data_IF_893845425940
#
_entry.id   IF_893845425940
#
_cell.length_a   1.000
_cell.length_b   1.000
_cell.length_c   1.000
_cell.angle_alpha   90.00
_cell.angle_beta   90.00
_cell.angle_gamma   90.00
#
_symmetry.space_group_name_H-M   'P 1'
#
loop_
_entity.id
_entity.type
_entity.pdbx_description
1 polymer ?
#
# COMPACT_ATOMS: atom_id res chain seq x y z
N UNK A 1 45.19 -16.22 17.51
CA UNK A 1 43.94 -16.36 16.37
C UNK A 1 42.97 -17.24 17.20
N UNK A 2 42.29 -16.89 17.72
CA UNK A 2 41.23 -17.40 18.62
C UNK A 2 40.60 -18.09 18.43
N UNK A 3 40.70 -19.84 18.84
CA UNK A 3 39.60 -20.78 18.11
C UNK A 3 38.44 -20.16 18.47
N UNK A 4 37.67 -19.51 17.80
CA UNK A 4 36.21 -19.91 17.66
C UNK A 4 35.62 -21.41 17.97
N UNK A 5 35.82 -21.68 19.26
CA UNK A 5 35.12 -23.22 19.02
C UNK A 5 32.99 -22.67 19.43
N UNK A 6 32.63 -23.30 17.87
CA UNK A 6 31.53 -23.00 18.08
C UNK A 6 30.81 -24.38 18.83
N UNK A 7 30.28 -23.80 20.10
CA UNK A 7 29.71 -24.64 21.11
C UNK A 7 28.49 -24.51 21.31
N UNK A 8 27.73 -25.21 22.22
CA UNK A 8 26.13 -26.12 22.09
C UNK A 8 25.44 -24.41 22.54
N UNK A 9 26.27 -23.79 23.43
CA UNK A 9 25.68 -22.33 23.59
C UNK A 9 25.40 -21.73 22.26
N UNK A 10 26.66 -21.60 21.63
CA UNK A 10 26.61 -21.11 20.61
C UNK A 10 25.35 -21.76 18.84
N UNK A 11 25.38 -22.38 19.16
CA UNK A 11 24.39 -23.48 18.52
C UNK A 11 22.81 -23.28 19.26
N UNK A 12 22.58 -23.03 20.55
CA UNK A 12 21.29 -22.65 21.50
C UNK A 12 20.93 -21.50 20.46
N UNK A 13 22.10 -20.35 21.14
CA UNK A 13 21.72 -19.05 20.14
C UNK A 13 21.45 -18.51 18.48
N UNK A 14 22.21 -19.54 18.12
CA UNK A 14 21.92 -19.47 16.40
C UNK A 14 20.21 -20.31 16.19
N UNK A 15 19.96 -21.19 16.77
CA UNK A 15 18.84 -22.13 16.64
C UNK A 15 17.63 -20.99 17.37
N UNK A 16 17.69 -20.47 18.60
CA UNK A 16 17.00 -19.43 19.23
C UNK A 16 16.71 -18.47 18.17
N UNK A 17 17.94 -17.58 17.84
CA UNK A 17 17.67 -16.23 17.14
C UNK A 17 17.15 -16.36 15.33
N UNK A 18 17.04 -17.99 14.29
CA UNK A 18 16.87 -18.21 13.27
C UNK A 18 15.17 -18.69 13.60
N UNK A 19 14.68 -19.21 15.22
CA UNK A 19 13.66 -19.24 15.02
C UNK A 19 12.71 -17.73 15.57
N UNK A 20 13.83 -17.37 16.30
CA UNK A 20 12.91 -15.37 16.10
C UNK A 20 12.90 -14.70 15.22
N UNK A 21 13.66 -15.50 14.20
CA UNK A 21 13.80 -14.23 12.91
C UNK A 21 12.39 -15.15 12.28
N UNK A 22 12.31 -16.55 11.68
CA UNK A 22 11.46 -16.61 11.53
C UNK A 22 9.72 -17.07 11.89
N UNK A 23 9.39 -16.92 13.20
CA UNK A 23 8.48 -16.32 13.98
C UNK A 23 7.96 -14.76 13.65
N UNK A 24 8.96 -14.28 13.33
CA UNK A 24 8.76 -12.80 12.87
C UNK A 24 8.58 -12.54 11.46
N UNK A 25 9.19 -13.63 10.76
CA UNK A 25 8.88 -13.31 9.33
C UNK A 25 7.26 -13.73 8.78
N UNK A 26 7.05 -14.49 9.84
CA UNK A 26 6.22 -15.73 9.21
C UNK A 26 4.28 -14.67 9.51
N UNK A 27 4.92 -14.12 11.10
CA UNK A 27 3.61 -13.15 11.65
C UNK A 27 3.62 -12.01 10.73
N UNK A 28 5.04 -10.86 10.53
CA UNK A 28 4.51 -9.65 10.28
C UNK A 28 5.60 -9.23 8.99
N UNK A 29 5.89 -10.14 7.91
CA UNK A 29 6.76 -10.03 6.49
C UNK A 29 5.69 -10.56 5.59
N UNK A 30 5.72 -12.35 6.06
CA UNK A 30 4.79 -13.17 5.14
C UNK A 30 3.29 -13.32 5.35
N UNK A 31 2.69 -11.91 5.14
CA UNK A 31 1.48 -11.64 5.22
C UNK A 31 0.62 -12.36 3.95
N UNK A 32 -0.22 -12.51 4.01
CA UNK A 32 -1.32 -13.35 3.10
C UNK A 32 -1.79 -11.62 2.74
N UNK A 33 -1.99 -11.66 1.63
CA UNK A 33 -2.58 -10.41 1.04
C UNK A 33 -4.03 -10.81 1.39
N UNK A 34 -4.80 -10.05 2.21
CA UNK A 34 -5.62 -9.75 2.12
C UNK A 34 -7.03 -9.54 1.42
N UNK A 35 -6.01 -8.38 0.05
CA UNK A 35 -7.09 -8.54 -1.10
C UNK A 35 -6.65 -8.83 -2.00
N UNK A 36 -7.29 -10.03 -2.62
CA UNK A 36 -6.96 -10.91 -3.74
C UNK A 36 -7.67 -9.93 -5.23
N UNK A 37 -8.19 -8.75 -4.90
CA UNK A 37 -7.95 -8.34 -6.47
C UNK A 37 -7.79 -8.35 -7.25
N UNK A 38 -7.71 -8.67 -8.55
CA UNK A 38 -6.80 -9.38 -9.82
C UNK A 38 -6.20 -8.32 -10.25
N UNK A 39 -6.66 -7.10 -10.00
CA UNK A 39 -5.99 -5.61 -10.38
C UNK A 39 -5.47 -5.21 -9.57
N UNK A 40 -3.86 -4.89 -10.12
CA UNK A 40 -3.07 -4.30 -9.51
C UNK A 40 -3.46 -2.49 -8.73
N UNK A 41 -3.19 -1.70 -8.05
CA UNK A 41 -3.79 -0.15 -7.86
C UNK A 41 -4.13 0.65 -9.15
N UNK A 42 -2.76 0.63 -9.65
CA UNK A 42 -2.55 1.42 -11.04
C UNK A 42 -4.13 0.89 -12.10
N UNK A 43 -4.31 -0.45 -11.72
CA UNK A 43 -5.15 -0.82 -13.06
C UNK A 43 -6.64 -0.52 -12.26
N UNK A 44 -6.40 -0.24 -11.26
CA UNK A 44 -7.67 0.11 -10.25
C UNK A 44 -8.35 1.33 -10.53
N UNK A 45 -7.34 2.37 -10.63
CA UNK A 45 -7.33 3.52 -10.91
C UNK A 45 -7.73 4.13 -12.42
N UNK A 46 -6.82 3.05 -12.89
CA UNK A 46 -7.26 3.62 -14.64
C UNK A 46 -8.65 2.62 -14.78
N UNK A 47 -8.87 1.82 -13.82
CA UNK A 47 -10.43 1.39 -14.50
C UNK A 47 -11.64 2.78 -13.96
N UNK A 48 -11.50 3.24 -12.53
CA UNK A 48 -12.20 4.45 -12.31
C UNK A 48 -11.92 5.46 -12.93
N UNK A 49 -10.68 5.46 -13.41
CA UNK A 49 -11.10 7.01 -14.71
C UNK A 49 -11.75 6.43 -15.56
N UNK A 50 -11.72 5.28 -16.13
CA UNK A 50 -12.20 4.92 -17.79
C UNK A 50 -13.52 4.77 -17.78
N UNK A 51 -13.84 4.10 -16.20
CA UNK A 51 -15.60 3.19 -16.10
C UNK A 51 -16.41 4.51 -15.82
N UNK A 52 -17.32 4.17 -15.23
CA UNK A 52 -18.53 5.06 -14.88
C UNK A 52 -18.41 6.24 -13.27
N UNK A 53 -18.32 7.59 -13.93
CA UNK A 53 -17.99 8.67 -13.07
C UNK A 53 -19.05 8.86 -12.14
N UNK A 54 -20.17 7.84 -11.68
CA UNK A 54 -20.48 8.26 -10.99
C UNK A 54 -19.95 6.81 -9.60
N UNK A 55 -19.26 5.55 -10.38
CA UNK A 55 -18.75 5.13 -9.87
C UNK A 55 -17.33 5.85 -8.92
N UNK A 56 -16.52 6.13 -9.87
CA UNK A 56 -15.36 7.17 -9.70
C UNK A 56 -15.61 8.13 -8.33
N UNK A 57 -16.93 8.89 -8.48
CA UNK A 57 -17.27 9.97 -7.62
C UNK A 57 -17.84 9.06 -5.88
N UNK A 58 -18.07 7.95 -6.36
CA UNK A 58 -18.57 7.35 -5.35
C UNK A 58 -17.57 6.59 -4.05
N UNK A 59 -16.11 6.77 -4.90
CA UNK A 59 -14.92 5.66 -4.47
C UNK A 59 -13.92 7.16 -4.31
N UNK A 60 -13.81 7.46 -5.05
CA UNK A 60 -12.93 9.18 -4.85
C UNK A 60 -13.43 10.55 -4.21
N UNK A 61 -14.69 10.59 -4.35
CA UNK A 61 -15.28 11.67 -4.01
C UNK A 61 -14.84 12.82 -4.43
N UNK A 62 -14.59 12.87 -5.99
CA UNK A 62 -13.91 13.15 -6.69
C UNK A 62 -14.57 13.28 -8.06
N UNK A 63 -14.61 14.48 -9.22
CA UNK A 63 -15.31 14.10 -10.27
C UNK A 63 -13.91 13.70 -11.34
N UNK A 64 -13.88 12.99 -12.58
CA UNK A 64 -12.64 12.55 -13.24
C UNK A 64 -12.36 14.09 -13.50
N UNK A 65 -12.65 14.51 -14.02
CA UNK A 65 -11.88 16.15 -14.85
C UNK A 65 -10.79 16.55 -13.90
N UNK A 66 -11.51 17.07 -12.08
CA UNK A 66 -10.77 17.34 -11.18
C UNK A 66 -9.15 16.52 -10.74
N UNK A 67 -9.75 15.31 -10.46
CA UNK A 67 -8.72 14.10 -9.97
C UNK A 67 -7.51 14.73 -11.09
N UNK A 68 -7.97 14.12 -12.41
CA UNK A 68 -6.81 14.65 -13.73
C UNK A 68 -6.18 15.86 -13.21
N UNK A 69 -6.36 16.65 -13.27
CA UNK A 69 -6.21 17.85 -13.11
C UNK A 69 -5.57 17.89 -11.66
N UNK A 70 -5.67 17.36 -10.77
CA UNK A 70 -4.80 17.45 -9.62
C UNK A 70 -3.93 16.33 -9.84
N UNK A 71 -3.62 15.41 -10.24
CA UNK A 71 -2.60 14.48 -10.64
C UNK A 71 -1.43 15.33 -11.42
N UNK A 72 -1.55 15.83 -12.65
CA UNK A 72 -1.28 17.00 -13.33
C UNK A 72 -0.93 17.85 -12.97
N UNK A 73 -1.33 18.75 -12.12
CA UNK A 73 -0.37 19.62 -11.43
C UNK A 73 0.27 19.30 -9.95
N UNK A 74 -0.03 18.31 -9.49
CA UNK A 74 0.48 17.80 -8.85
C UNK A 74 1.97 17.14 -9.02
N UNK A 75 2.34 16.67 -10.55
CA UNK A 75 3.26 16.30 -11.25
C UNK A 75 3.94 17.05 -11.45
N UNK A 76 3.39 18.47 -11.64
CA UNK A 76 4.13 19.90 -12.83
C UNK A 76 4.63 20.75 -11.36
N UNK A 77 4.36 20.64 -10.37
CA UNK A 77 4.58 21.29 -9.46
C UNK A 77 6.06 20.74 -8.53
N UNK A 78 6.00 19.70 -8.64
CA UNK A 78 7.30 18.40 -8.13
C UNK A 78 6.26 18.07 -7.37
N UNK A 79 5.44 18.25 -6.50
CA UNK A 79 5.06 17.63 -5.37
C UNK A 79 4.80 16.13 -5.42
N UNK A 80 4.25 15.47 -6.44
CA UNK A 80 4.58 13.99 -6.51
C UNK A 80 5.28 13.76 -7.94
N UNK A 81 5.95 12.79 -7.73
CA UNK A 81 6.52 11.44 -8.90
C UNK A 81 6.23 10.16 -8.64
N UNK A 82 6.36 9.75 -9.97
CA UNK A 82 6.26 8.13 -9.91
C UNK A 82 7.39 7.71 -9.07
N UNK A 83 6.76 6.64 -7.97
CA UNK A 83 7.96 5.73 -7.43
C UNK A 83 7.75 4.44 -7.76
N UNK A 84 8.93 4.00 -6.36
CA UNK A 84 9.22 1.99 -6.95
C UNK A 84 8.00 1.34 -6.95
N UNK A 85 6.93 1.34 -7.73
CA UNK A 85 6.11 1.12 -8.57
C UNK A 85 4.20 1.23 -8.14
N UNK A 86 4.88 2.56 -8.09
CA UNK A 86 3.49 3.47 -7.65
C UNK A 86 3.42 4.42 -8.71
N UNK A 87 2.05 4.78 -9.41
CA UNK A 87 2.06 6.29 -10.34
C UNK A 87 1.47 7.29 -9.27
N UNK A 88 1.80 8.42 -9.89
CA UNK A 88 1.14 10.11 -9.56
C UNK A 88 -0.02 9.31 -9.23
N UNK A 89 -0.98 9.21 -10.35
CA UNK A 89 -2.63 8.89 -10.57
C UNK A 89 -2.73 7.83 -9.08
N UNK A 90 -2.06 6.77 -8.97
CA UNK A 90 -2.00 5.93 -7.65
C UNK A 90 -2.01 6.02 -6.72
N UNK A 91 -0.59 7.23 -6.10
CA UNK A 91 -1.00 7.86 -4.42
C UNK A 91 -1.95 8.52 -4.62
N UNK A 92 -2.53 9.72 -5.19
CA UNK A 92 -3.39 10.52 -5.13
C UNK A 92 -4.82 9.73 -5.32
N UNK A 93 -5.27 8.56 -6.11
CA UNK A 93 -6.16 7.82 -6.11
C UNK A 93 -6.61 7.01 -4.29
N UNK A 94 -4.95 6.43 -3.93
CA UNK A 94 -5.17 5.81 -2.52
C UNK A 94 -5.64 6.63 -1.53
N UNK A 95 -4.78 8.32 -1.48
CA UNK A 95 -5.38 9.33 -0.98
C UNK A 95 -6.82 9.20 -0.69
N UNK A 96 -7.39 10.13 -1.59
CA UNK A 96 -8.67 10.33 -1.83
C UNK A 96 -9.65 8.73 -1.45
N UNK A 97 -9.32 7.81 -1.85
CA UNK A 97 -10.27 6.43 -1.62
C UNK A 97 -10.47 6.38 -0.10
N UNK A 98 -9.27 6.64 0.00
CA UNK A 98 -9.07 6.09 2.35
C UNK A 98 -10.07 7.36 3.00
N UNK A 99 -9.45 8.77 2.12
CA UNK A 99 -10.46 9.81 3.14
C UNK A 99 -11.78 9.67 3.09
N UNK A 100 -11.91 9.47 1.90
CA UNK A 100 -13.80 9.25 1.23
C UNK A 100 -14.30 7.68 1.68
N UNK A 101 -13.67 7.05 2.00
CA UNK A 101 -14.35 6.02 2.59
C UNK A 101 -14.56 6.05 4.33
N UNK A 102 -13.24 6.92 5.17
CA UNK A 102 -13.26 6.97 6.30
C UNK A 102 -14.61 7.80 6.93
N UNK A 103 -14.76 8.91 5.66
CA UNK A 103 -16.06 9.81 6.06
C UNK A 103 -17.45 8.86 6.01
N UNK A 104 -17.53 7.95 5.02
CA UNK A 104 -18.68 7.07 5.30
C UNK A 104 -18.78 6.53 6.53
N UNK A 105 -17.44 5.76 7.03
CA UNK A 105 -17.34 4.96 8.54
C UNK A 105 -17.84 5.40 9.61
N UNK A 106 -17.36 6.97 9.41
CA UNK A 106 -17.87 7.65 10.61
C UNK A 106 -19.34 8.08 10.26
N UNK A 107 -19.84 8.24 9.31
CA UNK A 107 -21.50 9.10 9.04
C UNK A 107 -22.20 7.61 9.24
N UNK A 108 -21.60 6.71 9.15
CA UNK A 108 -22.09 5.28 9.40
C UNK A 108 -22.94 4.89 10.97
N UNK A 109 -21.32 5.75 11.64
CA UNK A 109 -21.55 5.00 13.15
C UNK A 109 -21.92 6.38 14.09
N UNK A 110 -22.19 7.14 13.42
CA UNK A 110 -23.40 8.43 14.30
C UNK A 110 -24.94 8.03 14.20
#
# INVERSE_FOLDING_TARGET
MGDYNFDEEDMIVLAATAAAASHYYENHISKEPCIDSKLTGKEYIAELVEGNPIRMYENLRMNKLVFKNLCDSSTTEGSLRDTRGISVDEQVGIFFYTIGHDERSRIVQE
#
